data_IF_215287477633
#
_entry.id   IF_215287477633
#
_cell.length_a   1.000
_cell.length_b   1.000
_cell.length_c   1.000
_cell.angle_alpha   90.00
_cell.angle_beta   90.00
_cell.angle_gamma   90.00
#
_symmetry.space_group_name_H-M   'P 1'
#
loop_
_entity.id
_entity.type
_entity.pdbx_description
1 polymer ?
#
# COMPACT_ATOMS: atom_id res chain seq x y z
N UNK A 1 54.65 14.99 19.82
CA UNK A 1 53.56 14.60 19.84
C UNK A 1 53.74 12.83 20.09
N UNK A 2 53.39 12.85 21.55
CA UNK A 2 53.68 11.54 22.37
C UNK A 2 52.89 10.26 21.68
N UNK A 3 53.24 9.75 21.97
CA UNK A 3 52.59 8.06 21.06
C UNK A 3 51.52 7.58 22.13
N UNK A 4 51.45 8.39 23.45
CA UNK A 4 50.00 8.13 24.22
C UNK A 4 49.09 9.26 23.71
N UNK A 5 49.52 10.09 23.37
CA UNK A 5 48.71 11.45 22.28
C UNK A 5 47.43 10.74 21.34
N UNK A 6 48.56 10.41 20.41
CA UNK A 6 47.77 9.55 18.92
C UNK A 6 46.99 8.40 19.64
N UNK A 7 47.15 7.45 20.37
CA UNK A 7 46.80 6.37 20.91
C UNK A 7 45.33 6.70 21.24
N UNK A 8 45.50 8.10 22.18
CA UNK A 8 44.04 8.23 22.74
C UNK A 8 43.01 9.03 21.78
N UNK A 9 43.73 9.74 20.96
CA UNK A 9 43.24 10.01 19.63
C UNK A 9 42.44 8.99 18.50
N UNK A 10 43.29 8.06 18.54
CA UNK A 10 42.03 7.12 17.76
C UNK A 10 41.17 6.12 18.94
N UNK A 11 41.35 5.89 20.01
CA UNK A 11 40.31 5.09 20.25
C UNK A 11 39.22 6.30 20.89
N UNK A 12 39.38 7.41 20.86
CA UNK A 12 38.11 8.27 21.15
C UNK A 12 37.41 8.26 19.49
N UNK A 13 38.30 8.35 18.46
CA UNK A 13 37.58 8.12 16.67
C UNK A 13 37.03 7.20 16.97
N UNK A 14 37.42 5.81 17.44
CA UNK A 14 36.65 4.31 17.01
C UNK A 14 35.64 4.78 17.84
N UNK A 15 35.50 5.14 19.40
CA UNK A 15 34.53 5.26 19.64
C UNK A 15 33.32 5.87 19.65
N UNK A 16 33.39 7.30 18.92
CA UNK A 16 32.40 8.13 18.18
C UNK A 16 32.29 7.56 16.81
N UNK A 17 32.86 6.69 16.04
CA UNK A 17 32.53 5.90 14.84
C UNK A 17 31.44 4.87 15.64
N UNK A 18 31.53 3.91 16.07
CA UNK A 18 30.68 2.74 16.81
C UNK A 18 29.61 3.30 17.46
N UNK A 19 29.75 4.85 18.12
CA UNK A 19 28.11 5.13 18.89
C UNK A 19 27.67 5.78 17.48
N UNK A 20 27.84 6.33 16.02
CA UNK A 20 27.37 6.76 15.07
C UNK A 20 26.63 5.32 14.28
N UNK A 21 27.74 4.32 14.24
CA UNK A 21 27.19 3.24 13.41
C UNK A 21 25.75 2.04 14.18
N UNK A 22 25.95 2.84 15.54
CA UNK A 22 25.14 1.98 16.45
C UNK A 22 23.27 2.55 16.67
N UNK A 23 23.77 3.96 16.66
CA UNK A 23 22.81 4.83 15.99
C UNK A 23 22.20 4.60 14.83
N UNK A 24 22.86 4.38 14.10
CA UNK A 24 22.01 4.44 12.49
C UNK A 24 21.39 3.21 12.48
N UNK A 25 22.05 2.07 12.82
CA UNK A 25 21.37 0.49 12.71
C UNK A 25 20.25 0.60 13.68
N UNK A 26 20.02 1.65 14.75
CA UNK A 26 19.04 1.55 15.46
C UNK A 26 17.80 2.04 14.72
N UNK A 27 18.01 3.46 13.99
CA UNK A 27 16.92 4.17 13.18
C UNK A 27 16.24 3.17 12.14
N UNK A 28 17.33 2.41 11.17
CA UNK A 28 17.17 1.61 10.53
C UNK A 28 16.33 0.26 10.93
N UNK A 29 16.46 -0.14 12.08
CA UNK A 29 15.89 -1.30 12.26
C UNK A 29 14.27 -0.52 12.95
N UNK A 30 14.33 0.62 13.57
CA UNK A 30 13.19 1.13 13.95
C UNK A 30 11.98 1.25 12.69
N UNK A 31 12.72 1.43 11.78
CA UNK A 31 12.23 2.00 10.09
C UNK A 31 12.00 0.56 9.64
N UNK A 32 12.58 -0.55 9.63
CA UNK A 32 12.36 -1.98 8.88
C UNK A 32 11.19 -2.88 10.08
N UNK A 33 11.28 -2.52 11.11
CA UNK A 33 11.03 -3.81 11.57
C UNK A 33 9.32 -3.31 12.28
N UNK A 34 8.67 -1.95 12.27
CA UNK A 34 7.76 -1.60 12.69
C UNK A 34 7.09 -1.95 14.43
N UNK A 35 8.00 -1.56 15.25
CA UNK A 35 7.96 -2.39 16.85
C UNK A 35 6.67 -1.06 17.17
N UNK A 36 5.45 -1.10 16.90
CA UNK A 36 4.19 -0.38 17.59
C UNK A 36 4.78 -0.44 19.08
N UNK A 37 4.99 0.71 19.66
CA UNK A 37 5.49 0.84 21.49
C UNK A 37 4.00 0.54 21.71
N UNK A 38 3.73 -0.70 22.60
CA UNK A 38 2.45 -0.48 23.48
C UNK A 38 2.76 0.17 24.95
N UNK A 39 2.47 1.41 24.91
CA UNK A 39 3.02 1.91 26.75
C UNK A 39 2.37 3.10 26.92
N UNK A 40 1.76 3.80 26.04
CA UNK A 40 1.75 5.60 26.50
C UNK A 40 0.14 6.11 26.42
N UNK A 41 -0.54 5.06 25.35
CA UNK A 41 -1.84 5.77 25.05
C UNK A 41 -3.02 5.37 25.65
N UNK A 42 -2.71 4.37 27.00
CA UNK A 42 -4.14 3.68 27.63
C UNK A 42 -4.58 4.27 28.80
N UNK A 43 -3.89 5.41 28.81
CA UNK A 43 -4.35 6.72 30.33
C UNK A 43 -5.47 7.47 29.52
N UNK A 44 -5.48 7.58 27.75
CA UNK A 44 -6.29 8.54 27.85
C UNK A 44 -7.57 8.09 27.05
N UNK A 45 -7.87 6.97 26.90
CA UNK A 45 -8.88 6.23 26.37
C UNK A 45 -9.83 5.97 27.64
N UNK A 46 -10.13 5.83 28.27
CA UNK A 46 -11.06 6.29 29.70
C UNK A 46 -11.97 7.63 29.71
N UNK A 47 -12.03 8.45 28.82
CA UNK A 47 -12.90 9.81 28.89
C UNK A 47 -13.35 10.04 28.00
N UNK A 48 -13.69 9.08 26.87
CA UNK A 48 -14.05 9.27 25.77
C UNK A 48 -15.00 7.72 25.11
N UNK A 49 -15.63 7.33 25.59
CA UNK A 49 -16.50 6.26 25.59
C UNK A 49 -17.54 6.94 25.31
N UNK A 50 -17.61 7.47 24.04
CA UNK A 50 -19.22 7.73 23.16
C UNK A 50 -18.64 6.41 22.04
N UNK A 51 -19.82 5.80 22.00
CA UNK A 51 -20.14 4.63 21.89
C UNK A 51 -19.23 3.85 20.44
N UNK A 52 -18.61 3.34 20.60
CA UNK A 52 -18.03 2.80 19.33
C UNK A 52 -18.81 2.27 18.33
N UNK A 53 -18.99 2.82 17.03
CA UNK A 53 -19.88 1.92 16.45
C UNK A 53 -19.67 0.37 16.52
N UNK A 54 -20.83 -0.44 16.57
CA UNK A 54 -20.03 -1.77 16.03
C UNK A 54 -19.54 -1.68 14.57
N UNK A 55 -18.98 -3.13 14.99
CA UNK A 55 -17.88 -3.09 13.58
C UNK A 55 -19.59 -3.39 12.79
N UNK A 56 -19.46 -2.56 11.44
CA UNK A 56 -20.43 -2.99 10.54
C UNK A 56 -20.26 -4.56 10.04
N UNK A 57 -21.42 -5.33 10.07
CA UNK A 57 -20.93 -6.62 9.34
C UNK A 57 -20.60 -6.09 8.11
N UNK A 58 -20.24 -7.01 7.14
CA UNK A 58 -19.68 -6.48 5.65
C UNK A 58 -21.15 -6.67 5.16
N UNK A 59 -21.24 -5.32 4.92
CA UNK A 59 -22.96 -4.95 3.80
C UNK A 59 -22.72 -6.10 2.64
N UNK A 60 -23.03 -7.17 2.05
CA UNK A 60 -23.35 -8.07 0.95
C UNK A 60 -23.39 -7.23 0.22
N UNK A 61 -22.22 -7.28 -1.15
CA UNK A 61 -22.54 -6.10 -2.27
C UNK A 61 -24.10 -6.45 -2.97
N UNK A 62 -24.83 -5.33 -2.83
CA UNK A 62 -25.83 -6.10 -3.44
C UNK A 62 -26.19 -6.53 -4.87
N UNK A 63 -27.09 -6.83 -4.92
CA UNK A 63 -27.49 -7.22 -6.49
C UNK A 63 -27.64 -6.46 -7.43
N UNK A 64 -26.44 -6.10 -8.40
CA UNK A 64 -26.13 -4.68 -9.09
C UNK A 64 -24.83 -4.43 -8.77
N UNK A 65 -24.16 -5.15 -7.70
CA UNK A 65 -22.40 -4.70 -7.47
C UNK A 65 -21.66 -5.16 -9.09
N UNK A 66 -20.55 -4.76 -9.57
CA UNK A 66 -19.81 -5.50 -10.43
C UNK A 66 -19.70 -6.65 -10.07
N UNK A 67 -19.17 -7.59 -10.79
CA UNK A 67 -18.94 -9.38 -10.63
C UNK A 67 -17.48 -9.29 -11.58
N UNK A 68 -16.96 -8.67 -12.30
CA UNK A 68 -15.95 -9.15 -12.76
C UNK A 68 -15.09 -7.55 -12.82
N UNK A 69 -13.94 -7.73 -12.98
CA UNK A 69 -12.79 -6.95 -13.55
C UNK A 69 -12.71 -7.39 -14.52
N UNK A 70 -12.67 -6.78 -15.92
CA UNK A 70 -12.42 -6.84 -17.25
C UNK A 70 -11.08 -6.34 -17.42
N UNK A 71 -10.23 -6.46 -18.03
CA UNK A 71 -8.85 -5.70 -18.99
C UNK A 71 -9.63 -5.49 -20.15
N UNK A 72 -9.70 -4.03 -20.14
CA UNK A 72 -10.74 -3.22 -22.10
C UNK A 72 -8.97 -3.43 -22.92
N UNK A 73 -7.95 -2.75 -22.42
CA UNK A 73 -6.82 -2.42 -22.96
C UNK A 73 -5.64 -3.31 -22.37
N UNK A 74 -3.77 -3.40 -23.22
CA UNK A 74 -2.76 -3.98 -22.78
C UNK A 74 -2.56 -5.39 -23.17
N UNK A 75 -1.58 -5.40 -22.46
CA UNK A 75 -0.93 -7.15 -22.89
C UNK A 75 -2.43 -8.15 -22.77
N UNK A 76 -2.91 -7.76 -21.61
CA UNK A 76 -3.80 -8.73 -21.54
C UNK A 76 -5.10 -8.20 -21.31
N UNK A 77 -5.89 -7.71 -22.69
CA UNK A 77 -6.80 -7.28 -23.03
C UNK A 77 -8.09 -8.69 -23.21
N UNK A 78 -9.07 -8.33 -22.67
CA UNK A 78 -9.87 -9.20 -23.13
C UNK A 78 -9.92 -10.84 -21.70
N UNK A 79 -9.55 -10.17 -21.02
CA UNK A 79 -9.17 -11.13 -19.57
C UNK A 79 -10.40 -10.54 -18.59
N UNK A 80 -10.86 -11.36 -17.88
CA UNK A 80 -11.72 -11.05 -16.82
C UNK A 80 -11.30 -11.91 -15.70
N UNK A 81 -11.28 -11.23 -14.22
CA UNK A 81 -11.21 -11.56 -12.94
C UNK A 81 -12.34 -11.70 -12.15
N UNK A 82 -13.06 -12.64 -11.71
CA UNK A 82 -14.48 -12.72 -10.93
C UNK A 82 -13.98 -11.78 -9.73
N UNK A 83 -15.14 -10.51 -9.64
CA UNK A 83 -14.89 -9.78 -7.94
C UNK A 83 -15.20 -10.74 -6.70
N UNK A 84 -14.65 -11.35 -5.88
CA UNK A 84 -15.29 -11.95 -4.77
C UNK A 84 -14.77 -11.03 -4.05
N UNK A 85 -15.50 -11.23 -2.47
CA UNK A 85 -15.10 -9.93 -1.51
C UNK A 85 -14.04 -10.06 -0.89
N UNK A 86 -12.79 -10.13 -2.18
CA UNK A 86 -11.21 -10.18 -1.38
C UNK A 86 -10.66 -8.99 -1.94
N UNK A 87 -10.09 -8.17 -1.19
CA UNK A 87 -8.40 -7.57 -2.28
C UNK A 87 -7.98 -8.02 -3.87
N UNK A 88 -8.08 -7.35 -4.33
CA UNK A 88 -7.18 -7.56 -5.99
C UNK A 88 -6.23 -6.45 -5.62
N UNK A 89 -5.18 -7.17 -5.89
CA UNK A 89 -3.36 -6.27 -5.73
C UNK A 89 -3.37 -6.59 -7.26
N UNK A 90 -2.77 -5.27 -7.86
CA UNK A 90 -2.40 -5.68 -9.34
C UNK A 90 -0.82 -4.67 -9.32
N UNK A 91 -0.32 -5.56 -10.37
CA UNK A 91 0.96 -5.15 -10.42
C UNK A 91 2.12 -6.09 -11.48
N UNK A 92 3.47 -5.91 -11.38
CA UNK A 92 4.40 -6.49 -11.96
C UNK A 92 4.70 -8.28 -11.19
N UNK A 93 4.42 -7.90 -9.88
CA UNK A 93 4.81 -9.05 -8.90
C UNK A 93 4.31 -10.43 -9.56
N UNK A 94 4.89 -11.79 -8.96
CA UNK A 94 4.12 -12.76 -9.64
C UNK A 94 3.75 -13.21 -8.65
N UNK A 95 3.32 -12.56 -7.35
CA UNK A 95 2.08 -12.42 -5.96
C UNK A 95 0.81 -11.84 -6.37
N UNK A 96 1.39 -10.92 -7.11
CA UNK A 96 -0.42 -10.01 -8.04
C UNK A 96 -1.37 -10.39 -8.23
N UNK A 97 -2.50 -10.47 -7.95
CA UNK A 97 -3.93 -10.66 -8.18
C UNK A 97 -4.08 -10.98 -9.55
N UNK A 98 -3.42 -10.18 -10.46
CA UNK A 98 -3.22 -9.34 -11.70
C UNK A 98 -1.84 -9.50 -12.53
N UNK A 99 -1.24 -10.24 -12.72
CA UNK A 99 -0.14 -9.89 -12.70
C UNK A 99 0.27 -9.33 -14.22
N UNK A 100 0.15 -7.72 -14.56
CA UNK A 100 0.99 -7.03 -15.74
C UNK A 100 2.10 -7.12 -16.14
N UNK A 101 2.04 -7.62 -17.34
CA UNK A 101 3.16 -7.61 -18.12
C UNK A 101 3.46 -6.13 -18.74
N UNK A 102 3.92 -5.06 -18.20
CA UNK A 102 3.63 -3.80 -19.29
C UNK A 102 4.56 -2.92 -18.23
N UNK A 103 5.83 -2.52 -18.69
CA UNK A 103 6.79 -1.64 -18.40
C UNK A 103 6.39 -0.04 -17.48
N UNK A 104 5.11 0.00 -17.70
CA UNK A 104 4.90 1.42 -17.09
C UNK A 104 3.83 0.75 -15.82
N UNK A 105 3.96 -0.28 -15.32
CA UNK A 105 3.16 -0.78 -14.05
C UNK A 105 4.44 -1.11 -13.38
N UNK A 106 4.21 -1.04 -12.00
CA UNK A 106 5.09 -1.26 -10.70
C UNK A 106 4.66 -2.40 -10.36
N UNK A 107 5.98 -3.06 -9.72
CA UNK A 107 5.79 -4.15 -8.87
C UNK A 107 4.78 -4.53 -7.95
N UNK A 108 4.32 -3.40 -7.46
CA UNK A 108 3.11 -3.61 -6.96
C UNK A 108 2.58 -1.95 -7.04
N UNK A 109 1.28 -2.31 -7.72
CA UNK A 109 1.05 -0.51 -8.27
C UNK A 109 -0.26 -0.27 -7.89
N UNK A 110 -1.43 -0.94 -7.70
CA UNK A 110 -2.64 -0.49 -7.27
C UNK A 110 -3.06 -1.80 -6.39
N UNK A 111 -3.98 -1.26 -5.71
CA UNK A 111 -5.00 -2.71 -5.33
C UNK A 111 -6.57 -1.83 -5.14
N UNK A 112 -7.50 -2.77 -5.82
CA UNK A 112 -8.75 -2.96 -5.64
C UNK A 112 -9.52 -3.83 -4.28
N UNK A 113 -10.48 -3.34 -3.87
CA UNK A 113 -10.75 -4.19 -2.35
C UNK A 113 -12.24 -3.24 -2.35
N UNK A 114 -13.11 -4.45 -1.62
CA UNK A 114 -14.83 -4.04 -1.50
C UNK A 114 -15.05 -3.26 0.11
N UNK A 115 -15.24 -1.83 0.06
CA UNK A 115 -15.80 -1.20 1.05
C UNK A 115 -17.30 -0.80 1.19
N UNK A 116 -17.91 -1.04 1.76
CA UNK A 116 -19.49 -0.20 2.44
C UNK A 116 -20.30 -0.70 0.88
N UNK A 117 -20.03 -1.64 0.33
CA UNK A 117 -20.58 -2.12 -0.52
C UNK A 117 -20.55 -1.66 -1.69
N UNK A 118 -19.29 -0.81 -2.55
CA UNK A 118 -18.49 -0.57 -3.12
C UNK A 118 -16.59 -0.83 -3.59
N UNK A 119 -16.56 -0.69 -4.93
CA UNK A 119 -15.34 -1.09 -4.83
C UNK A 119 -14.55 0.20 -4.91
N UNK A 120 -13.49 0.27 -4.17
CA UNK A 120 -12.66 1.06 -3.94
C UNK A 120 -11.12 0.73 -4.99
N UNK A 121 -10.50 1.96 -5.59
CA UNK A 121 -9.04 1.70 -6.05
C UNK A 121 -8.49 2.37 -5.18
N UNK A 122 -7.25 2.08 -4.88
CA UNK A 122 -6.03 2.53 -4.28
C UNK A 122 -4.52 2.44 -4.92
N UNK A 123 -4.03 3.59 -4.91
CA UNK A 123 -2.20 3.88 -6.24
C UNK A 123 -1.65 3.48 -4.66
N UNK A 124 -1.05 2.41 -4.70
CA UNK A 124 0.17 1.62 -3.96
C UNK A 124 1.69 2.67 -3.55
N UNK A 125 1.75 4.04 -3.99
CA UNK A 125 2.54 4.73 -4.80
C UNK A 125 3.51 4.30 -5.94
N UNK A 126 3.05 4.43 -6.72
CA UNK A 126 3.63 3.94 -8.21
C UNK A 126 4.52 4.89 -8.67
N UNK A 127 5.16 4.47 -9.84
CA UNK A 127 5.86 5.87 -10.10
C UNK A 127 5.06 6.34 -11.20
N UNK A 128 4.16 5.78 -12.22
CA UNK A 128 3.30 6.31 -13.33
C UNK A 128 1.80 6.99 -12.84
N UNK A 129 1.42 6.12 -11.55
CA UNK A 129 -0.04 6.88 -10.92
C UNK A 129 -1.16 5.81 -11.41
N UNK A 130 -2.06 5.49 -10.89
CA UNK A 130 -3.20 5.36 -10.93
C UNK A 130 -4.55 5.92 -11.73
N UNK A 131 -4.80 5.77 -12.78
CA UNK A 131 -5.79 6.79 -12.92
C UNK A 131 -7.18 6.17 -13.03
N UNK A 132 -7.92 7.03 -12.42
CA UNK A 132 -9.57 6.25 -12.43
C UNK A 132 -10.59 7.59 -14.03
N UNK A 133 -10.72 7.21 -14.56
CA UNK A 133 -11.08 7.90 -16.18
C UNK A 133 -9.92 8.84 -16.65
N UNK A 134 -10.15 10.63 -16.17
CA UNK A 134 -8.67 11.21 -16.34
C UNK A 134 -7.94 11.68 -15.23
N UNK A 135 -8.82 11.20 -13.90
CA UNK A 135 -8.17 11.89 -13.28
C UNK A 135 -7.30 11.19 -12.20
N UNK A 136 -5.73 11.45 -11.54
CA UNK A 136 -5.20 10.96 -11.02
C UNK A 136 -5.65 10.07 -9.61
N UNK A 137 -5.61 8.90 -9.31
CA UNK A 137 -5.81 8.52 -7.77
C UNK A 137 -4.76 8.94 -6.89
N UNK A 138 -4.85 9.93 -6.32
CA UNK A 138 -4.21 10.30 -4.76
C UNK A 138 -5.11 9.82 -3.59
N UNK A 139 -5.59 9.09 -3.37
CA UNK A 139 -6.16 8.53 -1.87
C UNK A 139 -7.41 7.04 -2.53
N UNK A 140 -7.92 6.45 -1.73
CA UNK A 140 -8.61 5.61 -1.83
C UNK A 140 -9.65 6.35 -2.38
N UNK A 141 -10.53 5.49 -3.76
CA UNK A 141 -11.43 6.17 -4.59
C UNK A 141 -12.60 5.28 -4.87
N UNK A 142 -13.72 5.30 -4.98
CA UNK A 142 -14.91 4.68 -5.13
C UNK A 142 -14.62 4.31 -6.58
N UNK A 143 -15.07 3.23 -7.68
CA UNK A 143 -14.82 3.11 -8.51
C UNK A 143 -16.44 2.31 -9.21
N UNK A 144 -17.45 3.04 -9.69
CA UNK A 144 -18.18 3.15 -10.60
C UNK A 144 -18.26 2.28 -11.53
N UNK A 145 -19.03 1.24 -11.67
CA UNK A 145 -18.96 0.43 -12.71
C UNK A 145 -19.04 0.94 -13.98
N UNK A 146 -17.93 0.21 -15.12
CA UNK A 146 -17.65 1.01 -16.19
C UNK A 146 -16.99 2.17 -16.42
N UNK A 147 -16.50 2.91 -15.28
CA UNK A 147 -15.53 3.68 -15.53
C UNK A 147 -13.98 2.83 -15.46
N UNK A 148 -12.97 3.54 -16.20
CA UNK A 148 -11.89 3.00 -16.89
C UNK A 148 -10.66 3.43 -15.54
N UNK A 149 -10.31 1.80 -15.34
CA UNK A 149 -8.86 2.51 -14.34
C UNK A 149 -7.70 2.13 -15.18
N UNK A 150 -7.18 3.27 -15.23
CA UNK A 150 -5.31 2.99 -16.21
C UNK A 150 -4.49 2.68 -15.25
N UNK A 151 -3.68 1.72 -15.33
CA UNK A 151 -2.45 1.47 -15.03
C UNK A 151 -1.02 1.55 -16.35
N UNK A 152 -0.52 2.28 -16.21
CA UNK A 152 0.41 2.45 -17.76
C UNK A 152 -0.03 2.43 -18.66
N UNK A 153 -0.56 1.17 -19.42
CA UNK A 153 -0.91 1.03 -20.86
C UNK A 153 -1.84 -0.40 -20.57
N UNK A 154 -2.17 -0.69 -19.41
CA UNK A 154 -3.49 -1.71 -19.06
C UNK A 154 -4.38 -0.61 -18.87
N UNK A 155 -5.62 -1.10 -19.39
CA UNK A 155 -6.94 -0.10 -18.85
C UNK A 155 -7.99 -1.72 -18.49
N UNK A 156 -9.03 -1.12 -17.70
CA UNK A 156 -9.35 -1.93 -16.28
C UNK A 156 -10.62 -2.08 -16.21
N UNK A 157 -11.80 -2.04 -16.32
CA UNK A 157 -13.39 -1.89 -16.27
C UNK A 157 -14.15 -3.29 -14.95
N UNK A 158 -14.85 -2.71 -14.25
CA UNK A 158 -15.21 -3.35 -13.44
C UNK A 158 -17.00 -3.50 -14.05
N UNK A 159 -17.12 -4.57 -14.85
CA UNK A 159 -18.25 -4.84 -14.88
C UNK A 159 -19.48 -6.07 -14.00
N UNK A 160 -20.62 -5.72 -14.54
CA UNK A 160 -21.68 -6.52 -13.77
C UNK A 160 -21.41 -8.38 -14.47
#
# INVERSE_FOLDING_TARGET
MSTLSLLLIRIAFLAVLWLFVIAAVGVVRTDLLGTSRPGRQRRQRKAQQVKAPRPARPRRIGRGAPQRLLVTAGGLAGTSIGLADQQITIGRANDATLVLHDDYASTRHARLFPQDGQWIVEDLGSTNGTYLDRQKVTQPTPVPPGVPIRIGKTVLELRK
#
